data_IF_447847650383
#
_entry.id   IF_447847650383
#
_cell.length_a   1.000
_cell.length_b   1.000
_cell.length_c   1.000
_cell.angle_alpha   90.00
_cell.angle_beta   90.00
_cell.angle_gamma   90.00
#
_symmetry.space_group_name_H-M   'P 1'
#
loop_
_entity.id
_entity.type
_entity.pdbx_description
1 polymer ?
#
# COMPACT_ATOMS: atom_id res chain seq x y z
N UNK A 1 64.67 13.47 29.73
CA UNK A 1 63.78 14.11 28.23
C UNK A 1 62.66 13.86 28.55
N UNK A 2 61.55 14.71 28.96
CA UNK A 2 60.47 14.72 29.32
C UNK A 2 59.35 14.59 27.73
N UNK A 3 58.75 13.42 27.69
CA UNK A 3 58.22 13.23 26.32
C UNK A 3 57.16 14.47 27.10
N UNK A 4 56.79 15.16 25.29
CA UNK A 4 56.00 16.81 25.55
C UNK A 4 54.46 15.48 25.21
N UNK A 5 53.83 15.78 26.00
CA UNK A 5 52.12 15.62 25.84
C UNK A 5 51.99 16.34 24.75
N UNK A 6 51.23 15.28 23.72
CA UNK A 6 50.96 15.99 21.94
C UNK A 6 49.24 15.52 22.54
N UNK A 7 48.22 16.64 22.49
CA UNK A 7 47.05 17.09 22.74
C UNK A 7 46.61 16.19 21.57
N UNK A 8 46.67 16.50 20.77
CA UNK A 8 46.03 16.30 18.97
C UNK A 8 46.04 14.22 19.26
N UNK A 9 47.47 14.22 18.69
CA UNK A 9 47.38 12.72 19.17
C UNK A 9 46.56 12.40 19.81
N UNK A 10 45.99 12.46 21.27
CA UNK A 10 44.94 11.96 22.56
C UNK A 10 43.68 12.12 21.91
N UNK A 11 43.03 13.25 21.41
CA UNK A 11 42.27 13.44 20.64
C UNK A 11 41.68 12.67 19.67
N UNK A 12 42.99 12.44 18.57
CA UNK A 12 42.53 11.33 17.55
C UNK A 12 42.12 10.20 18.11
N UNK A 13 42.87 9.93 19.25
CA UNK A 13 43.39 8.38 19.60
C UNK A 13 41.46 8.24 19.73
N UNK A 14 41.51 9.04 20.88
CA UNK A 14 39.68 9.68 21.55
C UNK A 14 38.66 9.19 20.87
N UNK A 15 38.63 9.83 19.38
CA UNK A 15 37.23 10.19 18.32
C UNK A 15 37.63 8.88 17.80
N UNK A 16 38.53 8.06 17.39
CA UNK A 16 38.56 6.60 16.91
C UNK A 16 38.23 5.35 18.18
N UNK A 17 37.85 5.70 19.19
CA UNK A 17 37.83 4.73 20.51
C UNK A 17 36.33 4.86 20.08
N UNK A 18 35.98 6.48 20.58
CA UNK A 18 34.47 6.99 20.23
C UNK A 18 33.73 6.15 18.75
N UNK A 19 34.07 6.25 18.12
CA UNK A 19 33.56 6.25 16.58
C UNK A 19 33.73 4.52 16.73
N UNK A 20 34.39 4.02 17.14
CA UNK A 20 34.62 2.34 16.77
C UNK A 20 32.97 1.80 17.91
N UNK A 21 33.16 2.67 19.10
CA UNK A 21 32.10 2.38 20.05
C UNK A 21 30.42 2.78 19.82
N UNK A 22 30.47 3.70 18.75
CA UNK A 22 29.25 4.13 18.05
C UNK A 22 28.85 3.33 17.13
N UNK A 23 29.87 3.01 16.10
CA UNK A 23 29.27 2.10 15.62
C UNK A 23 29.44 0.60 15.93
N UNK A 24 29.88 0.05 16.64
CA UNK A 24 29.30 -1.25 17.69
C UNK A 24 27.92 -0.99 17.77
N UNK A 25 27.36 0.31 18.80
CA UNK A 25 26.56 0.08 19.30
C UNK A 25 24.84 0.29 17.96
N UNK A 26 25.25 1.40 16.82
CA UNK A 26 24.35 1.46 15.88
C UNK A 26 24.84 0.14 15.02
N UNK A 27 25.65 -0.97 14.78
CA UNK A 27 25.75 -1.82 14.12
C UNK A 27 24.74 -2.94 15.17
N UNK A 28 24.51 -3.18 16.26
CA UNK A 28 23.23 -4.06 17.24
C UNK A 28 22.12 -4.01 16.02
N UNK A 29 21.60 -5.06 15.81
CA UNK A 29 19.98 -5.35 15.31
C UNK A 29 18.72 -4.50 15.52
N UNK A 30 18.98 -4.86 16.64
CA UNK A 30 17.56 -4.26 17.18
C UNK A 30 18.08 -2.48 17.11
N UNK A 31 18.65 -1.74 17.53
CA UNK A 31 19.12 -0.73 17.31
C UNK A 31 18.78 0.24 16.22
N UNK A 32 19.90 -0.78 14.94
CA UNK A 32 19.15 -0.57 13.37
C UNK A 32 17.77 -0.70 13.20
N UNK A 33 17.09 -1.52 13.41
CA UNK A 33 15.62 -1.91 13.56
C UNK A 33 14.62 -0.80 13.45
N UNK A 34 14.90 -0.56 15.30
CA UNK A 34 14.45 0.73 15.66
C UNK A 34 14.71 2.08 14.76
N UNK A 35 16.06 2.49 14.47
CA UNK A 35 16.31 3.75 13.68
C UNK A 35 15.47 3.85 12.30
N UNK A 36 15.31 1.95 11.59
CA UNK A 36 14.95 1.97 10.39
C UNK A 36 13.55 2.54 10.45
N UNK A 37 12.73 2.08 11.35
CA UNK A 37 11.06 2.21 11.58
C UNK A 37 10.56 3.43 11.81
N UNK A 38 11.82 4.36 13.18
CA UNK A 38 11.39 5.78 13.45
C UNK A 38 11.92 6.90 11.98
N UNK A 39 12.96 6.79 11.10
CA UNK A 39 13.52 7.06 9.96
C UNK A 39 12.35 7.17 8.77
N UNK A 40 11.30 5.69 8.63
CA UNK A 40 10.32 5.20 7.83
C UNK A 40 9.21 5.96 8.67
N UNK A 41 8.56 6.49 9.82
CA UNK A 41 8.04 6.95 10.29
C UNK A 41 7.92 8.87 10.03
N UNK A 42 9.33 8.91 9.80
CA UNK A 42 9.32 10.40 10.08
C UNK A 42 9.66 11.02 8.57
N UNK A 43 9.93 10.09 7.50
CA UNK A 43 9.73 10.27 6.24
C UNK A 43 8.32 10.19 5.54
N UNK A 44 7.70 9.18 5.97
CA UNK A 44 6.02 9.70 6.00
C UNK A 44 5.76 10.72 6.32
N UNK A 45 5.83 11.37 7.51
CA UNK A 45 5.11 12.83 8.33
C UNK A 45 5.36 13.50 7.54
N UNK A 46 7.29 13.56 7.28
CA UNK A 46 7.42 14.85 5.97
C UNK A 46 6.65 14.69 4.84
N UNK A 47 6.02 13.36 4.46
CA UNK A 47 5.45 13.69 2.84
C UNK A 47 4.03 13.96 3.02
N UNK A 48 3.14 13.68 4.27
CA UNK A 48 2.04 14.21 4.61
C UNK A 48 1.96 15.98 4.81
N UNK A 49 1.26 16.16 4.33
CA UNK A 49 0.88 17.75 4.24
C UNK A 49 -0.33 17.75 5.50
N UNK A 50 0.30 18.55 6.85
CA UNK A 50 -0.70 19.12 7.69
C UNK A 50 -1.97 19.41 7.38
N UNK A 51 -2.19 20.54 6.48
CA UNK A 51 -3.15 20.94 5.93
C UNK A 51 -4.13 19.80 4.80
N UNK A 52 -3.12 18.73 4.64
CA UNK A 52 -4.20 17.86 3.65
C UNK A 52 -5.12 16.49 4.94
N UNK A 53 -6.64 16.47 3.73
CA UNK A 53 -7.36 15.21 4.82
C UNK A 53 -6.94 14.02 4.65
N UNK A 54 -5.44 13.96 5.03
CA UNK A 54 -5.16 12.66 5.07
C UNK A 54 -4.43 12.72 6.83
N UNK A 55 -5.00 11.59 7.40
CA UNK A 55 -5.01 11.23 8.89
C UNK A 55 -3.43 10.06 9.08
N UNK A 56 -2.60 10.43 9.88
CA UNK A 56 -1.97 8.85 9.92
C UNK A 56 -1.99 8.43 11.66
N UNK A 57 -2.36 7.24 12.05
CA UNK A 57 -2.60 6.18 13.31
C UNK A 57 -1.28 5.61 13.27
N UNK A 58 -0.22 5.44 14.06
CA UNK A 58 0.42 4.74 14.70
C UNK A 58 0.41 3.57 15.80
N UNK A 59 0.22 2.49 15.24
CA UNK A 59 -0.19 1.05 16.09
C UNK A 59 1.06 0.29 16.25
N UNK A 60 1.72 0.45 17.47
CA UNK A 60 3.12 -0.47 17.98
C UNK A 60 2.48 -1.86 17.90
N UNK A 61 3.16 -2.67 17.64
CA UNK A 61 2.83 -4.17 17.52
C UNK A 61 3.92 -5.02 17.39
N UNK A 62 4.19 -5.98 18.07
CA UNK A 62 5.63 -6.97 17.81
C UNK A 62 5.44 -7.45 16.64
N UNK A 63 6.45 -8.15 15.85
CA UNK A 63 6.86 -8.96 14.86
C UNK A 63 6.02 -10.43 15.42
N UNK A 64 5.30 -10.80 14.58
CA UNK A 64 4.74 -12.28 14.57
C UNK A 64 3.05 -11.64 15.67
N UNK A 65 3.24 -10.39 16.37
CA UNK A 65 1.74 -10.08 17.01
C UNK A 65 0.75 -9.59 16.00
N UNK A 66 0.90 -8.91 15.00
CA UNK A 66 -0.29 -9.14 13.60
C UNK A 66 -0.45 -9.96 13.05
N UNK A 67 -1.26 -10.44 13.82
CA UNK A 67 -2.60 -11.62 12.84
C UNK A 67 -3.64 -11.23 12.45
N UNK A 68 -4.84 -11.67 11.66
CA UNK A 68 -6.18 -11.46 11.63
C UNK A 68 -6.78 -10.94 12.55
N UNK A 69 -6.73 -11.29 13.97
CA UNK A 69 -7.90 -10.91 14.65
C UNK A 69 -7.18 -9.57 15.32
N UNK A 70 -6.00 -9.18 15.97
CA UNK A 70 -5.72 -7.89 16.07
C UNK A 70 -5.93 -6.90 14.73
N UNK A 71 -5.00 -7.34 13.63
CA UNK A 71 -5.43 -6.19 12.09
C UNK A 71 -6.66 -6.14 12.00
N UNK A 72 -7.95 -6.77 12.83
CA UNK A 72 -9.86 -6.44 12.19
C UNK A 72 -10.12 -5.69 13.23
N UNK A 73 -9.44 -5.96 14.47
CA UNK A 73 -10.08 -4.69 15.81
C UNK A 73 -9.42 -3.54 15.47
N UNK A 74 -7.90 -3.47 15.10
CA UNK A 74 -7.23 -1.84 14.43
C UNK A 74 -8.09 -1.63 13.12
N UNK A 75 -8.56 -2.01 12.14
CA UNK A 75 -9.28 -1.80 11.01
C UNK A 75 -11.00 -1.70 11.10
N UNK A 76 -11.13 -1.90 12.35
CA UNK A 76 -12.42 -1.67 12.80
C UNK A 76 -12.95 -0.55 13.59
N UNK A 77 -11.73 -0.23 14.54
CA UNK A 77 -11.80 0.72 15.38
C UNK A 77 -12.50 2.19 14.99
N UNK A 78 -11.73 2.82 13.98
CA UNK A 78 -12.56 4.10 13.41
C UNK A 78 -13.86 3.70 12.70
N UNK A 79 -14.39 2.75 12.84
CA UNK A 79 -16.12 2.54 12.36
C UNK A 79 -16.66 2.58 13.88
N UNK A 80 -16.46 2.38 14.72
CA UNK A 80 -16.91 2.33 15.86
C UNK A 80 -17.28 3.79 16.83
N UNK A 81 -16.09 4.44 16.41
CA UNK A 81 -15.63 6.05 17.18
C UNK A 81 -16.82 6.71 16.35
N UNK A 82 -16.58 6.69 14.80
CA UNK A 82 -17.60 7.52 13.84
C UNK A 82 -16.15 7.90 13.19
N UNK A 83 -15.52 7.45 13.02
CA UNK A 83 -14.72 8.30 12.11
C UNK A 83 -13.91 7.66 11.24
N UNK A 84 -13.83 8.09 9.99
CA UNK A 84 -13.57 7.46 8.60
C UNK A 84 -12.42 6.27 8.88
N UNK A 85 -12.76 5.08 8.22
CA UNK A 85 -12.13 3.71 8.02
C UNK A 85 -10.53 4.34 7.29
N UNK A 86 -9.67 2.96 8.13
CA UNK A 86 -8.55 3.04 7.39
C UNK A 86 -8.60 2.35 6.01
N UNK A 87 -7.93 3.31 4.99
CA UNK A 87 -7.95 3.08 3.80
C UNK A 87 -6.49 1.92 2.53
N UNK A 88 -6.02 2.61 3.48
CA UNK A 88 -4.26 2.18 3.44
C UNK A 88 -3.68 1.74 5.13
N UNK A 89 -2.76 0.66 5.29
CA UNK A 89 -2.02 0.00 6.38
C UNK A 89 -0.40 -0.36 5.71
N UNK A 90 -0.13 0.38 6.38
CA UNK A 90 1.86 -0.18 5.87
C UNK A 90 2.32 -0.38 7.24
N UNK A 91 2.60 -2.18 6.93
CA UNK A 91 2.81 -2.66 8.09
C UNK A 91 4.63 -3.11 7.97
N UNK A 92 5.03 -2.40 9.02
CA UNK A 92 6.21 -2.28 9.04
C UNK A 92 7.34 -3.54 9.49
N UNK A 93 6.92 -4.42 8.59
CA UNK A 93 7.91 -5.85 9.10
C UNK A 93 8.30 -6.56 7.74
N UNK A 94 9.29 -6.96 7.93
CA UNK A 94 9.92 -7.91 6.85
C UNK A 94 8.89 -9.36 6.88
N UNK A 95 8.43 -9.31 5.99
CA UNK A 95 7.26 -10.88 5.69
C UNK A 95 8.76 -12.11 5.39
N UNK A 96 8.84 -12.92 6.10
CA UNK A 96 9.70 -14.00 5.36
C UNK A 96 8.94 -14.83 4.55
N UNK A 97 9.69 -15.59 3.47
CA UNK A 97 9.06 -16.98 2.84
C UNK A 97 9.31 -17.98 3.06
N UNK A 98 8.85 -17.91 4.32
CA UNK A 98 8.21 -19.47 4.90
C UNK A 98 6.85 -19.44 4.66
N UNK A 99 6.14 -20.83 4.94
CA UNK A 99 4.70 -21.39 4.98
C UNK A 99 3.62 -20.90 5.49
N UNK A 100 4.38 -20.59 6.99
CA UNK A 100 3.06 -20.03 8.00
C UNK A 100 2.86 -18.68 8.16
N UNK A 101 3.82 -17.72 7.33
CA UNK A 101 3.93 -16.77 6.90
C UNK A 101 3.05 -16.32 5.81
N UNK A 102 2.83 -17.30 4.93
CA UNK A 102 1.68 -17.76 3.56
C UNK A 102 0.45 -17.45 3.90
N UNK A 103 0.48 -18.23 5.20
CA UNK A 103 -1.33 -18.31 6.04
C UNK A 103 -1.28 -17.14 6.89
N UNK A 104 -0.50 -16.38 7.55
CA UNK A 104 -0.68 -15.17 7.82
C UNK A 104 -1.29 -14.00 6.87
N UNK A 105 -0.31 -14.18 6.01
CA UNK A 105 -0.37 -13.16 5.01
C UNK A 105 -1.98 -13.30 4.39
N UNK A 106 -2.37 -14.43 4.08
CA UNK A 106 -3.53 -14.79 3.41
C UNK A 106 -4.69 -14.45 4.36
N UNK A 107 -4.29 -14.52 5.63
CA UNK A 107 -5.60 -13.81 6.72
C UNK A 107 -5.86 -12.52 7.00
N UNK A 108 -4.51 -11.93 6.45
CA UNK A 108 -4.43 -10.61 6.63
C UNK A 108 -5.16 -9.69 5.50
N UNK A 109 -4.95 -10.72 4.21
CA UNK A 109 -5.65 -10.10 2.94
C UNK A 109 -6.68 -10.71 3.16
N UNK A 110 -7.56 -11.21 3.57
CA UNK A 110 -8.75 -11.42 3.84
C UNK A 110 -9.73 -10.50 4.35
N UNK A 111 -9.40 -9.87 5.79
CA UNK A 111 -9.56 -9.00 6.72
C UNK A 111 -9.25 -7.43 6.01
N UNK A 112 -8.29 -7.41 5.70
CA UNK A 112 -8.14 -6.20 4.71
C UNK A 112 -9.12 -6.24 3.22
N UNK A 113 -9.65 -7.03 2.52
CA UNK A 113 -10.40 -7.36 1.67
C UNK A 113 -12.05 -6.93 2.33
N UNK A 114 -12.68 -7.50 3.44
CA UNK A 114 -13.82 -7.34 3.98
C UNK A 114 -13.85 -5.66 4.87
N UNK A 115 -12.40 -5.01 4.89
CA UNK A 115 -11.98 -3.67 5.71
C UNK A 115 -12.09 -2.85 4.34
N UNK A 116 -12.05 -3.17 2.83
CA UNK A 116 -11.94 -2.03 1.96
C UNK A 116 -10.33 -1.24 1.93
N UNK A 117 -9.40 -2.30 2.77
CA UNK A 117 -8.06 -1.28 3.10
C UNK A 117 -7.05 -2.60 2.35
N UNK A 118 -5.97 -1.32 1.45
CA UNK A 118 -4.47 -2.24 1.29
C UNK A 118 -3.89 -2.12 1.95
N UNK A 119 -3.07 -3.83 2.00
CA UNK A 119 -1.65 -3.72 2.88
C UNK A 119 -0.59 -3.35 2.44
N UNK A 120 0.50 -2.77 2.99
CA UNK A 120 1.77 -2.11 2.04
C UNK A 120 2.91 -3.01 3.29
N UNK A 121 3.57 -4.11 2.41
CA UNK A 121 4.44 -4.84 3.80
C UNK A 121 5.49 -4.93 2.98
N UNK A 122 6.90 -4.24 3.56
CA UNK A 122 7.97 -4.85 3.13
C UNK A 122 8.27 -6.55 2.96
N UNK A 123 9.36 -6.66 1.98
CA UNK A 123 10.19 -7.74 1.49
C UNK A 123 11.36 -7.74 1.92
N UNK A 124 12.26 -8.84 2.35
CA UNK A 124 13.67 -8.72 1.83
C UNK A 124 13.96 -9.32 0.96
N UNK A 125 14.84 -9.14 0.41
CA UNK A 125 15.44 -9.65 -0.85
C UNK A 125 16.89 -10.97 -0.15
N UNK A 126 15.90 -12.35 -0.39
CA UNK A 126 16.74 -13.38 0.29
C UNK A 126 18.28 -13.39 -0.95
N UNK A 127 18.82 -13.00 -1.06
CA UNK A 127 19.73 -12.66 -2.31
C UNK A 127 19.24 -12.93 -3.51
N UNK A 128 18.45 -12.22 -3.45
CA UNK A 128 18.08 -12.61 -4.91
C UNK A 128 18.59 -11.87 -6.27
N UNK A 129 19.72 -11.23 -5.83
CA UNK A 129 20.35 -10.66 -6.92
C UNK A 129 20.91 -11.62 -8.14
N UNK A 130 20.57 -12.84 -8.10
CA UNK A 130 21.30 -13.59 -9.44
C UNK A 130 19.93 -14.76 -10.02
N UNK A 131 19.64 -15.54 -8.77
CA UNK A 131 18.60 -16.56 -9.28
C UNK A 131 17.17 -16.23 -9.13
N UNK A 132 16.55 -15.10 -9.89
CA UNK A 132 15.45 -15.56 -10.47
C UNK A 132 14.87 -16.86 -10.71
N UNK A 133 15.53 -18.01 -10.72
CA UNK A 133 15.50 -19.41 -10.75
C UNK A 133 13.56 -19.64 -9.86
N UNK A 134 12.70 -20.35 -10.49
CA UNK A 134 11.75 -20.77 -9.41
C UNK A 134 11.92 -21.62 -8.70
N UNK A 135 12.62 -21.00 -6.86
CA UNK A 135 12.24 -21.21 -5.91
C UNK A 135 10.99 -21.42 -6.09
N UNK A 136 10.44 -22.45 -4.82
CA UNK A 136 9.12 -22.70 -4.60
C UNK A 136 8.55 -21.31 -3.98
N UNK A 137 7.80 -20.20 -4.40
CA UNK A 137 7.38 -19.49 -3.55
C UNK A 137 5.77 -20.27 -2.54
N UNK A 138 6.19 -19.90 -1.77
CA UNK A 138 5.09 -20.18 -0.45
C UNK A 138 3.68 -19.96 -0.54
N UNK A 139 4.01 -18.43 -1.04
CA UNK A 139 3.11 -17.61 -1.17
C UNK A 139 2.07 -18.15 -2.58
N UNK A 140 2.57 -18.48 -3.28
CA UNK A 140 1.52 -19.14 -4.58
C UNK A 140 0.26 -19.13 -4.58
N UNK A 141 -0.56 -19.93 -3.09
CA UNK A 141 -1.88 -20.17 -3.14
C UNK A 141 -2.35 -18.52 -2.92
N UNK A 142 -1.64 -17.73 -1.95
CA UNK A 142 -1.97 -16.16 -1.66
C UNK A 142 -2.12 -15.98 -3.32
N UNK A 143 -1.59 -15.85 -3.58
CA UNK A 143 -1.26 -15.42 -5.17
C UNK A 143 -2.22 -15.25 -6.26
N UNK A 144 -3.29 -16.15 -6.14
CA UNK A 144 -4.44 -16.79 -6.45
C UNK A 144 -6.09 -16.20 -6.14
N UNK A 145 -5.60 -16.17 -4.33
CA UNK A 145 -6.71 -16.14 -3.66
C UNK A 145 -7.25 -14.42 -4.16
N UNK A 146 -8.76 -13.85 -4.46
CA UNK A 146 -9.39 -12.94 -4.62
C UNK A 146 -8.81 -11.64 -3.96
N UNK A 147 -8.82 -11.71 -2.54
CA UNK A 147 -7.97 -10.82 -1.71
C UNK A 147 -7.22 -10.61 -1.22
N UNK A 148 -6.31 -11.40 -2.32
CA UNK A 148 -4.54 -10.74 -2.81
C UNK A 148 -4.75 -9.32 -3.17
N UNK A 149 -5.45 -8.61 -3.75
CA UNK A 149 -5.15 -7.48 -4.33
C UNK A 149 -5.76 -6.05 -3.49
N UNK A 150 -5.66 -6.58 -1.85
CA UNK A 150 -5.51 -5.64 -0.69
C UNK A 150 -4.42 -5.96 -0.29
N UNK A 151 -3.57 -6.48 -0.75
CA UNK A 151 -1.93 -7.06 -0.34
C UNK A 151 -0.95 -6.25 -1.15
N UNK A 152 -0.30 -5.54 -1.43
CA UNK A 152 1.44 -5.46 -1.78
C UNK A 152 2.48 -5.82 -1.02
N UNK A 153 3.09 -6.12 -1.86
CA UNK A 153 5.01 -7.28 -1.44
C UNK A 153 5.78 -5.97 -1.97
N UNK A 154 6.26 -5.12 -1.11
CA UNK A 154 6.81 -4.09 -1.79
C UNK A 154 8.66 -3.98 -1.50
N UNK A 155 9.50 -4.17 -2.77
CA UNK A 155 10.73 -3.95 -2.82
C UNK A 155 11.92 -2.97 -3.38
N UNK A 156 12.84 -2.86 -3.11
CA UNK A 156 13.80 -3.42 -2.38
C UNK A 156 13.85 -2.70 -0.74
N UNK A 157 14.77 -2.73 0.01
CA UNK A 157 14.81 -1.23 0.43
C UNK A 157 15.71 -0.21 0.21
N UNK A 158 15.49 0.77 0.64
CA UNK A 158 15.83 2.04 0.13
C UNK A 158 16.88 2.85 1.06
N UNK A 159 17.95 3.30 0.78
CA UNK A 159 18.67 4.09 1.73
C UNK A 159 18.55 5.53 1.69
N UNK A 160 18.04 6.49 2.27
CA UNK A 160 17.72 7.56 2.14
C UNK A 160 19.06 8.42 2.50
N UNK A 161 19.91 7.91 3.00
CA UNK A 161 21.52 9.07 3.28
C UNK A 161 22.15 9.23 1.58
N UNK A 162 22.26 9.95 1.44
CA UNK A 162 23.30 10.43 0.83
C UNK A 162 24.72 10.01 1.27
N UNK A 163 25.10 8.60 0.51
CA UNK A 163 26.85 8.85 0.22
C UNK A 163 27.20 7.47 1.02
N UNK A 164 26.51 7.05 2.26
CA UNK A 164 27.51 5.74 2.94
C UNK A 164 26.09 4.44 2.50
N UNK A 165 26.58 3.43 1.47
CA UNK A 165 25.93 2.35 1.59
C UNK A 165 25.96 1.78 3.21
N UNK A 166 25.35 2.05 3.86
CA UNK A 166 25.48 1.50 4.99
C UNK A 166 23.45 1.57 5.33
N UNK A 167 23.24 -0.25 5.35
CA UNK A 167 22.13 -0.76 6.06
C UNK A 167 21.03 -0.11 7.08
N UNK A 168 22.25 0.65 7.62
CA UNK A 168 21.64 1.51 8.88
C UNK A 168 20.60 3.08 8.67
N UNK A 169 20.83 3.29 7.34
CA UNK A 169 20.05 4.17 6.78
C UNK A 169 18.64 4.06 6.08
N UNK A 170 18.14 2.27 5.75
CA UNK A 170 17.63 2.13 4.95
C UNK A 170 15.74 2.03 5.91
N UNK A 171 15.41 2.62 4.62
CA UNK A 171 13.77 2.58 4.96
C UNK A 171 12.60 1.91 4.08
N UNK A 172 11.94 0.92 4.34
CA UNK A 172 11.42 0.22 3.68
C UNK A 172 10.38 0.89 2.02
N UNK A 173 10.60 0.73 1.18
CA UNK A 173 9.59 0.56 0.33
C UNK A 173 8.50 0.92 0.03
N UNK A 174 8.15 -0.21 1.29
CA UNK A 174 6.37 -0.07 1.34
C UNK A 174 5.69 1.55 1.88
N UNK A 175 7.22 1.78 2.86
CA UNK A 175 6.85 3.63 3.39
C UNK A 175 6.93 4.40 2.12
N UNK A 176 7.71 4.23 1.36
CA UNK A 176 7.98 5.28 0.20
C UNK A 176 6.68 5.14 -0.92
N UNK A 177 5.84 4.07 -0.93
CA UNK A 177 4.99 4.38 -1.73
C UNK A 177 3.68 4.48 -1.40
N UNK A 178 3.66 3.99 0.07
CA UNK A 178 2.63 5.05 1.32
C UNK A 178 3.13 6.51 0.72
N UNK A 179 4.04 7.45 0.78
CA UNK A 179 4.08 7.80 0.74
C UNK A 179 3.91 9.44 -0.22
N UNK A 180 4.30 8.24 -1.67
CA UNK A 180 3.71 8.45 -2.57
C UNK A 180 2.16 8.43 -2.98
N UNK A 181 1.50 7.82 -2.54
CA UNK A 181 0.38 7.94 -2.84
C UNK A 181 -0.35 9.01 -1.93
N UNK A 182 0.26 9.10 -0.54
CA UNK A 182 -0.73 10.64 0.35
C UNK A 182 0.06 11.72 -0.36
N UNK A 183 0.83 12.09 -0.99
CA UNK A 183 0.99 13.20 -1.61
C UNK A 183 0.26 13.60 -3.01
N UNK A 184 0.44 12.04 -3.77
CA UNK A 184 -0.99 11.47 -4.68
C UNK A 184 -2.25 12.63 -4.59
N UNK A 185 -2.68 11.67 -3.64
CA UNK A 185 -4.06 12.15 -2.83
C UNK A 185 -3.90 13.68 -2.52
N UNK A 186 -3.44 14.29 -1.65
CA UNK A 186 -2.90 16.09 -1.66
C UNK A 186 -3.18 16.75 -2.90
N UNK A 187 -2.39 16.01 -3.59
CA UNK A 187 -1.96 16.78 -4.96
C UNK A 187 -3.50 16.75 -6.28
N UNK A 188 -4.21 15.57 -6.48
CA UNK A 188 -5.49 15.43 -7.07
C UNK A 188 -6.83 15.30 -5.75
N UNK A 189 -6.66 15.61 -5.10
CA UNK A 189 -7.98 14.92 -3.81
C UNK A 189 -8.34 13.17 -4.66
N UNK A 190 -7.18 12.44 -5.19
CA UNK A 190 -7.30 11.21 -5.82
C UNK A 190 -6.65 10.56 -5.75
N UNK A 191 -6.43 8.92 -5.71
CA UNK A 191 -5.52 7.94 -5.68
C UNK A 191 -5.38 7.83 -7.26
N UNK A 192 -4.75 8.48 -8.38
CA UNK A 192 -5.12 8.07 -9.59
C UNK A 192 -4.18 6.94 -10.01
N UNK A 193 -4.41 5.97 -11.17
CA UNK A 193 -3.49 5.07 -11.67
C UNK A 193 -2.05 5.28 -11.65
N UNK A 194 -1.72 6.63 -11.45
CA UNK A 194 -0.22 6.42 -11.89
C UNK A 194 0.38 7.17 -10.28
N UNK A 195 1.25 6.33 -9.81
CA UNK A 195 2.47 6.64 -8.62
C UNK A 195 3.23 7.40 -9.84
N UNK A 196 3.08 9.12 -9.44
CA UNK A 196 4.09 9.96 -10.22
C UNK A 196 5.60 9.62 -9.65
N UNK A 197 6.54 9.54 -10.73
CA UNK A 197 7.85 9.60 -10.54
C UNK A 197 8.00 10.64 -9.10
N UNK A 198 8.69 10.02 -8.38
CA UNK A 198 8.60 10.27 -6.60
C UNK A 198 10.00 11.23 -7.10
N UNK A 199 10.06 12.43 -7.55
CA UNK A 199 11.11 13.43 -7.76
C UNK A 199 12.22 13.49 -6.35
N UNK A 200 11.81 13.35 -5.48
CA UNK A 200 12.56 13.40 -3.92
C UNK A 200 13.14 11.86 -3.86
N UNK A 201 12.83 10.79 -4.39
CA UNK A 201 13.31 9.52 -4.13
C UNK A 201 14.35 9.66 -5.26
N UNK A 202 14.41 10.37 -6.18
CA UNK A 202 15.32 10.33 -7.29
C UNK A 202 16.68 11.22 -6.64
N UNK A 203 16.65 11.81 -5.91
CA UNK A 203 17.84 12.56 -4.98
C UNK A 203 18.62 11.08 -4.72
N UNK A 204 17.61 10.41 -3.21
CA UNK A 204 18.30 9.02 -2.74
C UNK A 204 18.53 8.09 -3.82
N UNK A 205 20.10 8.49 -3.89
CA UNK A 205 20.38 7.51 -4.99
C UNK A 205 20.45 6.26 -4.35
N UNK A 206 19.72 5.30 -4.76
CA UNK A 206 19.44 3.68 -4.52
C UNK A 206 20.58 3.32 -4.70
N UNK A 207 21.48 2.82 -4.25
CA UNK A 207 23.06 1.90 -3.86
C UNK A 207 22.47 0.64 -5.12
N UNK A 208 21.09 0.26 -4.45
CA UNK A 208 20.67 -1.32 -4.97
C UNK A 208 19.32 -1.26 -5.66
N UNK A 209 18.69 0.12 -6.51
CA UNK A 209 17.97 0.14 -7.35
C UNK A 209 17.71 -0.78 -8.28
N UNK A 210 16.65 -1.84 -8.64
CA UNK A 210 16.31 -2.71 -9.59
C UNK A 210 16.15 -1.73 -10.98
N UNK A 211 16.94 -2.37 -12.10
CA UNK A 211 16.92 -1.88 -13.50
C UNK A 211 15.21 -1.66 -14.00
N UNK A 212 14.68 -1.36 -14.86
CA UNK A 212 13.31 -1.75 -14.89
C UNK A 212 12.83 -2.68 -15.74
N UNK A 213 13.59 -3.83 -16.41
CA UNK A 213 13.36 -4.86 -16.90
C UNK A 213 13.07 -6.09 -15.76
N UNK A 214 14.08 -5.39 -14.58
CA UNK A 214 13.97 -6.40 -13.21
C UNK A 214 12.93 -5.99 -12.30
N UNK A 215 12.73 -4.73 -12.32
CA UNK A 215 11.12 -4.45 -11.59
C UNK A 215 9.80 -4.81 -12.51
N UNK A 216 9.85 -5.19 -14.10
CA UNK A 216 8.74 -5.24 -14.82
C UNK A 216 8.97 -6.87 -14.20
N UNK A 217 10.31 -7.87 -14.52
CA UNK A 217 10.07 -9.08 -13.99
C UNK A 217 9.63 -9.65 -12.18
N UNK A 218 10.12 -8.49 -11.90
CA UNK A 218 9.36 -8.76 -10.36
C UNK A 218 7.44 -8.05 -10.20
N UNK A 219 7.30 -7.74 -10.86
CA UNK A 219 5.85 -6.80 -11.13
C UNK A 219 4.72 -8.31 -11.94
N UNK A 220 5.71 -9.10 -12.47
CA UNK A 220 5.13 -10.46 -13.33
C UNK A 220 4.46 -11.31 -11.76
N UNK A 221 5.68 -11.44 -10.74
CA UNK A 221 5.76 -12.09 -9.79
C UNK A 221 4.85 -11.70 -8.22
N UNK A 222 4.08 -10.54 -8.76
CA UNK A 222 3.27 -9.81 -7.75
C UNK A 222 4.19 -8.76 -6.46
N UNK A 223 5.44 -8.47 -6.98
CA UNK A 223 6.09 -7.29 -6.33
C UNK A 223 5.98 -6.04 -6.64
N UNK A 224 5.60 -5.25 -5.73
CA UNK A 224 5.90 -3.74 -6.28
C UNK A 224 7.42 -3.41 -6.54
N UNK A 225 7.98 -3.44 -7.10
CA UNK A 225 9.30 -2.78 -7.11
C UNK A 225 10.01 -1.22 -7.64
N UNK A 226 10.79 -0.93 -6.89
CA UNK A 226 11.37 0.52 -6.90
C UNK A 226 12.17 0.52 -7.92
N UNK A 227 12.63 1.06 -8.76
CA UNK A 227 13.80 0.66 -10.14
C UNK A 227 14.90 1.95 -9.10
N UNK A 228 15.56 1.77 -9.69
CA UNK A 228 16.85 3.17 -9.43
C UNK A 228 16.65 4.12 -9.92
N UNK A 229 15.26 4.65 -10.64
CA UNK A 229 15.10 6.02 -10.29
C UNK A 229 13.86 6.70 -9.75
N UNK A 230 13.73 5.49 -8.64
CA UNK A 230 12.77 5.34 -7.55
C UNK A 230 11.47 5.44 -7.84
N UNK A 231 11.20 4.59 -9.43
CA UNK A 231 10.12 4.99 -9.69
C UNK A 231 9.35 3.72 -9.76
N UNK A 232 7.97 3.26 -9.57
CA UNK A 232 7.44 1.82 -9.79
C UNK A 232 6.80 1.40 -10.80
N UNK A 233 7.78 1.35 -12.14
CA UNK A 233 7.06 1.33 -13.38
C UNK A 233 5.73 0.42 -13.25
N UNK A 234 5.54 -0.61 -12.44
CA UNK A 234 4.39 -1.12 -12.51
C UNK A 234 3.92 -1.27 -10.68
N UNK A 235 3.21 -0.63 -10.69
CA UNK A 235 2.52 -0.64 -8.43
C UNK A 235 1.73 -1.90 -8.83
N UNK A 236 1.94 -2.91 -8.38
CA UNK A 236 1.09 -4.24 -8.33
C UNK A 236 0.61 -4.29 -7.07
N UNK A 237 -0.09 -5.31 -6.65
CA UNK A 237 -0.73 -5.57 -5.65
C UNK A 237 0.08 -6.63 -5.84
N UNK A 238 0.20 -8.00 -5.27
CA UNK A 238 0.23 -9.78 -5.11
C UNK A 238 -0.58 -10.25 -5.98
N UNK A 239 -1.80 -9.95 -6.35
CA UNK A 239 -2.20 -11.04 -6.71
C UNK A 239 -2.60 -11.03 -8.03
N UNK A 240 -2.08 -12.46 -8.98
CA UNK A 240 -1.80 -12.64 -9.82
C UNK A 240 -2.79 -12.86 -11.27
N UNK A 241 -2.84 -11.76 -12.40
CA UNK A 241 -3.56 -11.77 -13.34
C UNK A 241 -3.83 -12.78 -14.02
N UNK A 242 -4.78 -13.46 -14.36
CA UNK A 242 -5.84 -14.67 -14.80
C UNK A 242 -5.78 -14.05 -16.48
N UNK A 243 -5.96 -15.72 -17.00
CA UNK A 243 -6.01 -15.46 -18.22
C UNK A 243 -7.52 -15.91 -18.87
N UNK A 244 -7.96 -15.25 -19.37
CA UNK A 244 -9.36 -15.65 -19.53
C UNK A 244 -10.21 -15.71 -21.05
N UNK A 245 -8.56 -16.12 -21.67
CA UNK A 245 -9.33 -16.82 -22.94
C UNK A 245 -8.97 -15.71 -24.20
N UNK A 246 -9.25 -16.05 -24.97
CA UNK A 246 -8.70 -15.34 -26.99
C UNK A 246 -10.11 -14.68 -27.37
N UNK A 247 -11.57 -15.06 -26.62
CA UNK A 247 -12.67 -14.32 -27.22
C UNK A 247 -12.82 -13.19 -26.89
N UNK A 248 -13.61 -11.97 -27.40
CA UNK A 248 -13.15 -10.67 -27.25
C UNK A 248 -14.21 -10.38 -25.65
N UNK A 249 -14.82 -10.99 -24.98
CA UNK A 249 -15.16 -10.84 -23.65
C UNK A 249 -13.87 -11.24 -22.93
N UNK A 250 -13.13 -12.43 -22.99
CA UNK A 250 -11.78 -13.08 -22.47
C UNK A 250 -11.13 -11.90 -22.89
N UNK A 251 -10.65 -11.10 -23.51
CA UNK A 251 -9.71 -9.68 -23.58
C UNK A 251 -9.88 -8.89 -22.52
N UNK A 252 -11.27 -8.62 -22.98
CA UNK A 252 -12.04 -7.55 -21.81
C UNK A 252 -12.15 -7.97 -20.30
N UNK A 253 -12.63 -9.06 -19.64
CA UNK A 253 -12.38 -9.53 -18.63
C UNK A 253 -11.02 -9.85 -17.58
N UNK A 254 -9.79 -10.33 -18.98
CA UNK A 254 -8.42 -9.94 -19.05
C UNK A 254 -7.73 -8.91 -18.42
N UNK A 255 -8.23 -8.24 -18.92
CA UNK A 255 -7.78 -6.43 -18.62
C UNK A 255 -8.61 -5.89 -17.62
N UNK A 256 -9.52 -6.21 -17.48
CA UNK A 256 -10.14 -5.91 -16.41
C UNK A 256 -9.62 -6.31 -15.00
N UNK A 257 -9.28 -7.81 -15.16
CA UNK A 257 -8.31 -8.51 -13.60
C UNK A 257 -7.38 -7.98 -13.80
N UNK A 258 -6.37 -7.99 -15.10
CA UNK A 258 -5.05 -6.54 -14.43
C UNK A 258 -5.28 -5.98 -13.94
N UNK A 259 -6.22 -4.96 -15.02
CA UNK A 259 -5.88 -3.63 -13.91
C UNK A 259 -6.30 -3.76 -12.41
N UNK A 260 -7.41 -4.67 -12.15
CA UNK A 260 -7.34 -5.09 -10.82
C UNK A 260 -6.24 -5.85 -9.51
N UNK A 261 -5.17 -6.03 -10.05
CA UNK A 261 -3.97 -6.51 -9.83
C UNK A 261 -2.51 -5.17 -9.52
N UNK A 262 -3.55 -3.67 -9.96
CA UNK A 262 -2.59 -2.61 -9.46
C UNK A 262 -3.31 -1.84 -8.11
N UNK A 263 -2.48 -1.35 -7.57
CA UNK A 263 -2.26 -0.67 -6.32
C UNK A 263 -3.40 0.48 -6.19
N UNK A 264 -2.97 0.90 -7.14
CA UNK A 264 -3.88 2.62 -7.62
C UNK A 264 -5.04 2.18 -7.90
N UNK A 265 -5.67 0.83 -8.90
CA UNK A 265 -6.86 0.43 -8.81
C UNK A 265 -7.69 -0.08 -7.53
N UNK A 266 -6.55 -0.59 -6.97
CA UNK A 266 -7.33 -1.56 -5.36
C UNK A 266 -7.59 -0.19 -4.74
N UNK A 267 -6.87 0.59 -4.46
CA UNK A 267 -6.89 1.98 -3.64
C UNK A 267 -8.61 2.65 -3.84
N UNK A 268 -8.29 2.86 -5.13
CA UNK A 268 -9.45 3.64 -6.22
C UNK A 268 -11.21 2.86 -5.69
N UNK A 269 -11.09 2.04 -6.40
CA UNK A 269 -12.24 0.67 -5.92
C UNK A 269 -12.61 0.98 -4.28
N UNK A 270 -11.38 0.42 -3.46
CA UNK A 270 -11.66 0.66 -1.79
C UNK A 270 -12.12 1.89 -1.28
N UNK A 271 -11.48 2.89 -1.89
CA UNK A 271 -12.05 4.65 -1.46
C UNK A 271 -13.66 4.32 -2.05
N UNK A 272 -14.00 4.26 -3.07
CA UNK A 272 -15.33 4.49 -3.55
C UNK A 272 -16.37 3.56 -2.98
N UNK A 273 -16.00 2.25 -2.66
CA UNK A 273 -17.14 0.95 -1.63
C UNK A 273 -16.83 2.21 -0.29
N UNK A 274 -15.59 2.20 0.30
CA UNK A 274 -15.85 3.01 1.84
C UNK A 274 -16.80 4.28 1.53
N UNK A 275 -17.00 5.26 0.74
CA UNK A 275 -17.97 5.96 0.42
C UNK A 275 -19.23 6.18 0.21
N UNK A 276 -19.68 5.14 -0.94
CA UNK A 276 -20.48 4.33 -0.79
C UNK A 276 -21.00 4.15 0.40
N UNK A 277 -20.43 2.92 1.33
CA UNK A 277 -20.94 2.76 2.57
C UNK A 277 -21.16 3.87 3.43
N UNK A 278 -20.36 4.82 3.75
CA UNK A 278 -20.65 5.67 4.56
C UNK A 278 -21.43 6.79 3.93
N UNK A 279 -22.27 6.85 2.20
CA UNK A 279 -22.97 7.62 2.28
C UNK A 279 -24.05 7.05 2.16
N UNK A 280 -24.24 5.51 2.63
CA UNK A 280 -25.85 5.11 2.48
C UNK A 280 -25.93 4.87 4.15
N UNK A 281 -25.46 5.79 5.24
CA UNK A 281 -25.91 5.57 6.47
C UNK A 281 -26.59 7.01 6.73
N UNK A 282 -26.56 7.73 5.53
CA UNK A 282 -27.53 9.34 5.33
C UNK A 282 -28.45 9.53 4.70
N UNK A 283 -28.76 8.53 4.19
CA UNK A 283 -29.91 7.44 3.25
C UNK A 283 -31.27 7.96 4.30
N UNK A 284 -32.30 8.33 3.93
CA UNK A 284 -32.93 8.02 4.30
C UNK A 284 -34.11 7.16 4.45
N UNK A 285 -34.68 6.26 5.56
CA UNK A 285 -34.65 4.95 5.23
C UNK A 285 -36.22 4.99 4.62
N UNK A 286 -36.50 5.83 4.61
CA UNK A 286 -38.45 6.29 3.28
C UNK A 286 -37.92 6.37 1.65
N UNK A 287 -36.29 6.27 1.53
CA UNK A 287 -35.75 6.43 0.74
C UNK A 287 -36.53 5.92 -1.03
N UNK A 288 -37.34 6.12 -1.45
CA UNK A 288 -38.33 5.34 -2.08
C UNK A 288 -37.09 4.14 -3.38
N UNK A 289 -35.76 4.72 -3.33
CA UNK A 289 -34.49 3.95 -4.43
C UNK A 289 -33.43 4.45 -3.92
N UNK A 290 -32.62 3.65 -3.15
CA UNK A 290 -31.46 3.71 -2.70
C UNK A 290 -30.34 3.36 -3.39
N UNK A 291 -30.68 2.55 -4.56
CA UNK A 291 -30.36 3.11 -6.03
C UNK A 291 -29.99 3.98 -6.87
N UNK A 292 -30.86 4.75 -7.00
CA UNK A 292 -30.94 5.81 -7.92
C UNK A 292 -30.50 6.97 -6.79
N UNK A 293 -30.28 7.51 -5.32
CA UNK A 293 -29.77 8.04 -4.77
C UNK A 293 -28.54 8.13 -4.54
N UNK A 294 -27.91 6.76 -4.93
CA UNK A 294 -26.49 6.64 -4.82
C UNK A 294 -25.90 6.91 -5.90
N UNK A 295 -26.47 6.18 -6.66
CA UNK A 295 -26.38 6.97 -8.76
C UNK A 295 -26.23 8.51 -8.87
N UNK A 296 -27.27 8.84 -8.50
CA UNK A 296 -26.80 10.66 -8.87
C UNK A 296 -26.26 11.31 -7.98
N UNK A 297 -25.85 10.76 -6.60
CA UNK A 297 -24.47 10.99 -6.01
C UNK A 297 -23.04 10.91 -6.78
N UNK A 298 -22.69 9.87 -6.89
CA UNK A 298 -21.67 9.56 -7.58
C UNK A 298 -21.50 10.24 -9.38
N UNK A 299 -22.41 10.31 -9.87
CA UNK A 299 -22.55 11.17 -10.79
C UNK A 299 -21.98 12.33 -10.78
N UNK A 300 -22.41 12.76 -9.86
CA UNK A 300 -21.14 14.23 -9.50
C UNK A 300 -19.93 13.89 -9.10
N UNK A 301 -18.83 13.22 -9.06
CA UNK A 301 -17.87 12.72 -9.61
C UNK A 301 -17.00 12.08 -11.14
N UNK A 302 -18.43 12.39 -11.60
CA UNK A 302 -18.16 11.59 -13.26
C UNK A 302 -17.88 12.88 -14.25
N UNK A 303 -16.87 13.16 -15.28
CA UNK A 303 -16.09 13.73 -16.15
C UNK A 303 -15.64 14.59 -16.14
N UNK A 304 -15.59 15.54 -16.69
CA UNK A 304 -14.11 16.52 -17.16
C UNK A 304 -13.49 17.48 -15.81
N UNK A 305 -12.18 17.10 -15.51
CA UNK A 305 -11.66 17.21 -14.58
C UNK A 305 -11.81 16.21 -13.34
N UNK A 306 -12.46 14.90 -13.55
CA UNK A 306 -12.50 14.26 -12.44
C UNK A 306 -11.71 12.81 -12.89
N UNK A 307 -12.39 12.04 -11.42
CA UNK A 307 -11.18 10.62 -12.37
C UNK A 307 -11.98 9.70 -12.90
N UNK A 308 -13.37 9.44 -12.83
CA UNK A 308 -14.43 8.75 -13.21
C UNK A 308 -15.03 8.70 -14.49
N UNK A 309 -15.20 8.44 -15.84
CA UNK A 309 -15.46 8.01 -16.95
C UNK A 309 -17.24 7.95 -16.92
N UNK A 310 -17.47 6.48 -16.11
CA UNK A 310 -18.42 6.35 -16.04
C UNK A 310 -18.40 5.64 -14.72
N UNK A 311 -20.00 5.41 -13.74
CA UNK A 311 -20.11 4.92 -12.43
C UNK A 311 -21.37 4.12 -12.57
N UNK A 312 -21.40 3.16 -11.88
CA UNK A 312 -22.63 2.58 -11.85
C UNK A 312 -22.87 1.74 -10.53
N UNK A 313 -23.86 2.14 -10.00
CA UNK A 313 -24.36 1.34 -8.23
C UNK A 313 -25.58 0.84 -8.57
N UNK A 314 -25.53 -0.31 -7.96
CA UNK A 314 -27.06 -1.33 -7.94
C UNK A 314 -26.80 -1.86 -6.67
N UNK A 315 -28.29 -1.82 -5.85
CA UNK A 315 -29.25 -2.21 -4.66
C UNK A 315 -29.65 -2.94 -4.89
N UNK A 316 -29.44 -4.34 -4.88
CA UNK A 316 -30.69 -5.49 -4.63
C UNK A 316 -31.65 -4.98 -3.47
N UNK A 317 -33.10 -5.35 -4.29
CA UNK A 317 -33.89 -5.20 -3.38
C UNK A 317 -34.15 -5.95 -2.21
N UNK A 318 -33.32 -7.29 -2.34
CA UNK A 318 -33.07 -8.25 -1.37
C UNK A 318 -32.34 -8.62 -0.22
N UNK A 319 -30.93 -7.64 -0.48
CA UNK A 319 -29.92 -7.58 0.08
C UNK A 319 -29.61 -6.36 0.79
N UNK A 320 -28.66 -6.42 2.40
CA UNK A 320 -28.09 -5.32 2.43
C UNK A 320 -26.87 -4.96 1.92
N UNK A 321 -26.62 -4.91 0.88
CA UNK A 321 -25.39 -4.95 -0.24
C UNK A 321 -25.33 -4.03 -1.22
N UNK A 322 -24.68 -3.57 -1.73
CA UNK A 322 -24.35 -2.89 -3.40
C UNK A 322 -23.62 -3.49 -4.04
N UNK A 323 -23.68 -3.50 -5.15
CA UNK A 323 -22.76 -4.21 -6.37
C UNK A 323 -22.21 -2.41 -7.19
N UNK A 324 -20.84 -2.45 -7.09
CA UNK A 324 -20.34 -0.68 -7.91
C UNK A 324 -19.04 -1.24 -8.85
N UNK A 325 -19.62 -0.36 -10.20
CA UNK A 325 -18.69 -0.55 -10.94
C UNK A 325 -18.05 0.98 -11.50
N UNK A 326 -17.22 0.83 -11.78
CA UNK A 326 -16.39 1.85 -11.84
C UNK A 326 -15.82 2.18 -12.96
N UNK A 327 -15.87 2.92 -13.86
CA UNK A 327 -15.50 3.53 -15.04
C UNK A 327 -14.17 4.26 -15.05
N UNK A 328 -12.96 4.23 -14.97
CA UNK A 328 -11.78 5.56 -14.76
C UNK A 328 -11.32 6.24 -15.87
N UNK A 329 -11.10 7.18 -15.95
CA UNK A 329 -10.53 7.53 -17.16
C UNK A 329 -9.50 7.15 -17.76
N UNK A 330 -9.80 6.17 -19.48
CA UNK A 330 -7.91 6.42 -19.97
C UNK A 330 -7.06 6.31 -19.27
N UNK A 331 -6.07 5.86 -18.93
CA UNK A 331 -4.85 6.27 -18.74
C UNK A 331 -4.12 6.77 -20.23
N UNK A 332 -2.88 7.36 -20.02
CA UNK A 332 -2.49 7.85 -21.42
C UNK A 332 -2.42 6.80 -22.43
N UNK A 333 -2.54 6.01 -22.26
CA UNK A 333 -2.77 4.58 -23.34
C UNK A 333 -4.27 4.32 -24.29
N UNK A 334 -4.94 5.16 -23.67
CA UNK A 334 -6.24 5.41 -24.19
C UNK A 334 -7.27 4.22 -24.19
N UNK A 335 -6.54 3.23 -23.16
CA UNK A 335 -7.70 2.39 -22.59
C UNK A 335 -8.21 2.32 -21.31
N UNK A 336 -9.94 2.21 -22.14
CA UNK A 336 -10.82 2.66 -21.07
C UNK A 336 -11.40 0.97 -19.86
N UNK A 337 -10.71 1.07 -18.53
CA UNK A 337 -11.21 0.03 -17.59
C UNK A 337 -12.43 -0.02 -16.94
N UNK A 338 -13.31 -0.99 -16.70
CA UNK A 338 -14.43 -1.00 -15.76
C UNK A 338 -13.67 -1.96 -14.65
N UNK A 339 -14.01 -1.55 -13.12
CA UNK A 339 -13.59 -2.21 -12.22
C UNK A 339 -14.80 -2.44 -11.28
N UNK A 340 -14.77 -3.32 -10.61
CA UNK A 340 -16.02 -4.27 -9.96
C UNK A 340 -15.55 -4.27 -8.60
N UNK A 341 -16.85 -4.10 -7.64
CA UNK A 341 -16.20 -3.45 -6.07
C UNK A 341 -17.93 -4.02 -5.83
N UNK A 342 -17.93 -5.07 -4.58
CA UNK A 342 -19.34 -5.01 -3.66
C UNK A 342 -18.67 -4.67 -2.28
N UNK A 343 -20.15 -4.26 -1.56
CA UNK A 343 -19.80 -3.51 -0.18
C UNK A 343 -21.20 -3.43 0.34
N UNK A 344 -21.14 -3.33 1.62
CA UNK A 344 -22.34 -3.43 2.57
C UNK A 344 -23.25 -2.18 2.60
N UNK A 345 -24.79 -2.37 2.34
CA UNK A 345 -25.10 -1.19 2.78
C UNK A 345 -25.46 -1.11 4.24
N UNK A 346 -25.50 -0.08 5.11
CA UNK A 346 -25.53 0.62 6.48
C UNK A 346 -26.97 1.33 6.72
N UNK A 347 -27.92 1.08 5.84
CA UNK A 347 -28.83 2.23 6.42
C UNK A 347 -29.19 2.37 7.70
N UNK A 348 -29.33 3.76 8.36
CA UNK A 348 -29.80 3.98 9.54
C UNK A 348 -31.08 3.62 9.65
N UNK A 349 -30.93 2.19 10.63
CA UNK A 349 -31.57 1.34 10.81
C UNK A 349 -32.07 1.93 12.88
N UNK A 350 -32.12 3.50 13.16
CA UNK A 350 -31.70 3.44 14.35
C UNK A 350 -33.55 3.89 14.41
N UNK A 351 -34.19 3.21 14.75
CA UNK A 351 -35.56 3.36 16.08
C UNK A 351 -36.80 2.66 15.43
N UNK A 352 -37.16 1.98 15.00
CA UNK A 352 -38.33 1.11 14.77
C UNK A 352 -38.64 -0.27 15.15
N UNK A 353 -37.82 -0.65 16.09
CA UNK A 353 -37.81 -1.72 17.27
C UNK A 353 -37.33 -1.56 18.53
N UNK A 354 -38.55 -0.62 18.72
CA UNK A 354 -38.86 -0.30 20.52
C UNK A 354 -40.05 -0.78 20.28
#
# INVERSE_FOLDING_TARGET
MGKHFDPEWAIERLDVLIESQIRAILGVPQVRRLIATWRSIAHLVEALDPDAPVSLALLACASGELDADPLRAVLEAPCASGDPPWTLCVVDEDIARHREEAGRLGACAYVAAERHALLLFGVEPEDTTTDLAPAYDPFMSVRYAEQSRNVALCLPRVNLDDGLATTEGSVRASVIVAAAIARHYKERGDCEPYLPPHRSLVAARMAHGYDDATCHALAERGYCALSSTGHAPEAVTYRRPLYMGRSEEGRVAGFNHRASCLISWALMTNRWTIAVELRSRHLAPDDADPTAALQTWLERFVGTGRPLEKVLVQVPAEQLGFSLWLRPKATQDGRSITLFAEGKLRLAIEGRHR
#
